data_IF_989155999352
#
_entry.id   IF_989155999352
#
_cell.length_a   1.000
_cell.length_b   1.000
_cell.length_c   1.000
_cell.angle_alpha   90.00
_cell.angle_beta   90.00
_cell.angle_gamma   90.00
#
_symmetry.space_group_name_H-M   'P 1'
#
loop_
_entity.id
_entity.type
_entity.pdbx_description
1 polymer ?
#
# COMPACT_ATOMS: atom_id res chain seq x y z
N UNK A 1 -14.64 18.22 -18.46
CA UNK A 1 -14.03 19.13 -17.97
C UNK A 1 -12.95 19.42 -19.27
N UNK A 2 -12.36 21.06 -19.96
CA UNK A 2 -11.97 20.68 -21.25
C UNK A 2 -10.13 21.03 -20.70
N UNK A 3 -9.30 20.49 -21.50
CA UNK A 3 -7.93 20.83 -21.01
C UNK A 3 -7.32 21.93 -20.65
N UNK A 4 -8.12 23.34 -21.14
CA UNK A 4 -7.79 24.65 -20.90
C UNK A 4 -8.60 24.91 -19.31
N UNK A 5 -9.55 23.83 -18.49
CA UNK A 5 -9.95 23.77 -17.68
C UNK A 5 -9.04 23.53 -16.25
N UNK A 6 -8.40 22.36 -17.12
CA UNK A 6 -7.34 21.66 -15.99
C UNK A 6 -6.33 22.42 -15.81
N UNK A 7 -5.78 23.17 -16.38
CA UNK A 7 -4.18 24.56 -16.63
C UNK A 7 -4.76 25.40 -15.89
N UNK A 8 -5.88 25.94 -15.50
CA UNK A 8 -6.83 26.91 -15.52
C UNK A 8 -6.67 26.79 -13.27
N UNK A 9 -6.89 25.51 -13.01
CA UNK A 9 -6.87 25.23 -11.82
C UNK A 9 -5.42 24.69 -11.62
N UNK A 10 -4.86 24.31 -12.34
CA UNK A 10 -3.62 23.96 -11.77
C UNK A 10 -2.18 24.38 -12.71
N UNK A 11 -1.19 24.91 -11.89
CA UNK A 11 -0.02 24.93 -12.46
C UNK A 11 0.78 24.27 -13.67
N UNK A 12 0.44 22.94 -13.27
CA UNK A 12 1.05 21.93 -14.54
C UNK A 12 0.93 20.70 -14.29
N UNK A 13 1.08 19.68 -14.86
CA UNK A 13 1.34 18.28 -14.94
C UNK A 13 1.70 17.64 -13.40
N UNK A 14 2.81 18.56 -12.92
CA UNK A 14 3.71 18.08 -11.40
C UNK A 14 2.59 18.62 -10.42
N UNK A 15 2.09 19.31 -10.41
CA UNK A 15 0.76 19.81 -9.21
C UNK A 15 -0.65 18.84 -9.09
N UNK A 16 -1.01 18.28 -10.49
CA UNK A 16 -1.69 17.30 -10.63
C UNK A 16 -1.23 16.17 -9.94
N UNK A 17 -0.22 15.72 -10.53
CA UNK A 17 0.26 14.43 -10.01
C UNK A 17 0.39 14.30 -8.30
N UNK A 18 0.84 15.52 -8.26
CA UNK A 18 1.19 15.46 -6.87
C UNK A 18 0.02 15.11 -5.71
N UNK A 19 -0.85 16.20 -6.47
CA UNK A 19 -2.41 15.99 -5.52
C UNK A 19 -2.93 14.39 -5.50
N UNK A 20 -2.65 14.04 -6.59
CA UNK A 20 -3.29 12.67 -6.89
C UNK A 20 -2.54 11.31 -6.01
N UNK A 21 -0.70 11.81 -5.77
CA UNK A 21 -0.53 11.18 -5.18
C UNK A 21 -0.75 10.92 -3.26
N UNK A 22 -0.87 12.24 -2.90
CA UNK A 22 -0.65 13.04 -2.15
C UNK A 22 -1.75 12.73 -1.49
N UNK A 23 -3.45 12.56 -2.14
CA UNK A 23 -4.50 12.19 -1.31
C UNK A 23 -5.01 10.36 -1.65
N UNK A 24 -3.86 9.88 -3.13
CA UNK A 24 -4.36 8.59 -2.48
C UNK A 24 -3.41 8.28 -1.16
N UNK A 25 -1.84 8.82 -0.86
CA UNK A 25 -1.13 7.68 -0.04
C UNK A 25 -1.74 8.50 1.56
N UNK A 26 -2.37 9.66 1.56
CA UNK A 26 -3.47 9.72 2.81
C UNK A 26 -4.54 8.97 3.29
N UNK A 27 -5.36 9.16 1.91
CA UNK A 27 -6.68 8.53 2.12
C UNK A 27 -5.78 6.24 2.31
N UNK A 28 -4.84 5.79 1.88
CA UNK A 28 -4.89 5.09 2.47
C UNK A 28 -3.81 4.82 3.96
N UNK A 29 -3.61 6.08 4.06
CA UNK A 29 -3.04 5.44 5.96
C UNK A 29 -4.20 6.04 6.94
N UNK A 30 -5.18 7.01 6.26
CA UNK A 30 -6.14 6.90 7.01
C UNK A 30 -7.08 5.65 6.94
N UNK A 31 -7.31 4.85 5.92
CA UNK A 31 -7.67 3.31 6.01
C UNK A 31 -7.07 2.34 6.69
N UNK A 32 -5.59 2.55 6.82
CA UNK A 32 -4.70 1.63 7.53
C UNK A 32 -5.28 1.35 8.97
N UNK A 33 -5.10 3.54 9.69
CA UNK A 33 -5.32 3.87 10.96
C UNK A 33 -7.02 3.20 11.42
N UNK A 34 -7.94 3.13 10.26
CA UNK A 34 -9.25 2.73 10.64
C UNK A 34 -8.92 1.18 11.06
N UNK A 35 -8.82 0.69 9.87
CA UNK A 35 -8.53 -0.93 9.94
C UNK A 35 -7.73 -1.69 11.35
N UNK A 36 -7.11 -0.87 11.87
CA UNK A 36 -5.78 -1.10 12.55
C UNK A 36 -6.55 -0.60 14.17
N UNK A 37 -7.66 0.07 14.71
CA UNK A 37 -8.36 0.32 15.23
C UNK A 37 -8.58 -0.66 16.22
N UNK A 38 -8.19 -0.62 17.57
CA UNK A 38 -8.67 -1.62 18.77
C UNK A 38 -7.80 -3.38 18.70
N UNK A 39 -6.85 -3.57 17.05
CA UNK A 39 -6.07 -4.56 16.91
C UNK A 39 -4.94 -4.38 17.68
N UNK A 40 -5.07 -5.35 18.13
CA UNK A 40 -3.48 -5.92 19.12
C UNK A 40 -2.59 -6.80 18.65
N UNK A 41 -3.12 -7.90 18.21
CA UNK A 41 -2.44 -9.14 17.32
C UNK A 41 -1.74 -8.79 16.38
N UNK A 42 -0.45 -8.25 16.04
CA UNK A 42 0.47 -8.29 15.32
C UNK A 42 -0.06 -9.05 13.82
N UNK A 43 -0.23 -10.46 14.17
CA UNK A 43 -0.84 -11.10 12.61
C UNK A 43 -1.92 -10.62 12.20
N UNK A 44 -2.83 -10.20 12.89
CA UNK A 44 -4.29 -9.63 12.83
C UNK A 44 -3.94 -8.22 12.32
N UNK A 45 -3.12 -7.39 12.83
CA UNK A 45 -3.01 -6.09 11.99
C UNK A 45 -2.30 -6.48 10.80
N UNK A 46 -1.50 -7.02 10.39
CA UNK A 46 -1.28 -7.65 8.95
C UNK A 46 -1.54 -7.88 8.31
N UNK A 47 -2.60 -8.64 8.74
CA UNK A 47 -3.82 -8.90 7.88
C UNK A 47 -4.87 -7.70 7.57
N UNK A 48 -4.86 -6.81 8.23
CA UNK A 48 -5.52 -5.83 8.50
C UNK A 48 -5.47 -4.86 7.11
N UNK A 49 -4.26 -4.67 7.34
CA UNK A 49 -3.24 -3.42 6.81
C UNK A 49 -3.34 -4.10 4.76
N UNK A 50 -2.82 -5.29 4.90
CA UNK A 50 -3.24 -5.76 3.75
C UNK A 50 -4.33 -6.36 3.00
N UNK A 51 -5.61 -5.81 3.66
CA UNK A 51 -6.84 -6.16 3.08
C UNK A 51 -7.62 -4.90 2.84
N UNK A 52 -7.13 -3.65 4.03
CA UNK A 52 -7.08 -2.30 3.72
C UNK A 52 -6.51 -1.93 2.51
N UNK A 53 -5.02 -2.44 2.19
CA UNK A 53 -4.36 -2.16 0.71
C UNK A 53 -5.10 -2.29 -0.47
N UNK A 54 -5.31 -3.71 -1.12
CA UNK A 54 -6.26 -4.35 -1.66
C UNK A 54 -7.71 -3.50 -2.02
N UNK A 55 -8.75 -3.52 -1.13
CA UNK A 55 -9.14 -2.85 -1.22
C UNK A 55 -9.02 -1.67 -1.52
N UNK A 56 -8.40 -0.53 -1.03
CA UNK A 56 -8.66 0.94 -1.32
C UNK A 56 -7.94 0.86 -2.65
N UNK A 57 -6.98 -0.39 -3.13
CA UNK A 57 -6.53 -0.84 -4.54
C UNK A 57 -7.56 -0.63 -5.59
N UNK A 58 -8.44 -1.98 -5.36
CA UNK A 58 -9.51 -2.36 -6.20
C UNK A 58 -10.89 -1.12 -6.30
N UNK A 59 -10.81 -0.58 -5.16
CA UNK A 59 -11.97 0.72 -5.45
C UNK A 59 -11.11 2.00 -6.63
N UNK A 60 -9.49 1.96 -6.37
CA UNK A 60 -8.82 3.56 -7.00
C UNK A 60 -7.68 3.03 -8.07
N UNK A 61 -8.46 1.42 -9.27
CA UNK A 61 -7.02 1.22 -10.14
C UNK A 61 -6.49 2.49 -11.04
N UNK A 62 -7.34 3.39 -11.47
CA UNK A 62 -6.86 4.04 -12.15
C UNK A 62 -5.60 4.86 -11.61
N UNK A 63 -6.18 5.30 -10.08
CA UNK A 63 -4.85 6.17 -9.11
C UNK A 63 -4.34 5.42 -9.16
N UNK A 64 -3.94 4.03 -9.04
CA UNK A 64 -3.06 3.17 -8.73
C UNK A 64 -2.13 2.95 -9.83
N UNK A 65 -2.20 2.74 -10.88
CA UNK A 65 -1.83 2.88 -12.17
C UNK A 65 -0.71 4.44 -12.11
N UNK A 66 -1.51 5.51 -11.82
CA UNK A 66 -0.28 6.72 -11.56
C UNK A 66 0.44 6.28 -10.88
N UNK A 67 0.15 5.98 -10.17
CA UNK A 67 1.28 5.84 -8.62
C UNK A 67 2.16 5.07 -8.81
N UNK A 68 2.00 4.15 -9.15
CA UNK A 68 3.25 2.76 -9.68
C UNK A 68 3.87 3.09 -10.93
N UNK A 69 3.20 3.88 -11.93
CA UNK A 69 4.05 4.35 -13.21
C UNK A 69 4.67 5.70 -13.17
N UNK A 70 4.58 6.89 -12.17
CA UNK A 70 4.95 8.19 -12.01
C UNK A 70 5.61 8.05 -10.69
N UNK A 71 5.75 7.14 -9.55
CA UNK A 71 6.12 7.08 -8.71
C UNK A 71 7.51 8.33 -8.31
N UNK A 72 8.47 8.37 -9.34
CA UNK A 72 9.13 9.60 -9.12
C UNK A 72 9.39 10.55 -9.98
N UNK A 73 8.53 10.99 -10.85
CA UNK A 73 8.50 12.10 -11.65
C UNK A 73 8.17 13.16 -11.04
N UNK A 74 8.19 13.13 -9.09
CA UNK A 74 7.53 14.38 -8.53
C UNK A 74 9.45 15.31 -8.07
N UNK A 75 9.47 16.53 -8.51
CA UNK A 75 10.70 17.02 -7.94
C UNK A 75 10.33 18.19 -6.72
N UNK A 76 11.95 18.07 -6.00
CA UNK A 76 11.50 19.53 -4.60
C UNK A 76 10.34 19.67 -3.80
N UNK A 77 9.31 20.24 -3.45
CA UNK A 77 8.79 20.17 -2.40
C UNK A 77 7.79 19.38 -2.59
N UNK A 78 7.59 18.59 -3.77
CA UNK A 78 5.74 17.96 -3.96
C UNK A 78 6.65 16.03 -3.74
N UNK A 79 8.13 15.85 -4.30
CA UNK A 79 8.21 14.75 -4.18
C UNK A 79 8.71 14.42 -2.53
N UNK A 80 9.15 15.74 -1.81
CA UNK A 80 9.35 15.41 -0.15
C UNK A 80 8.02 15.40 0.71
N UNK A 81 7.06 15.72 0.49
CA UNK A 81 5.48 15.54 1.33
C UNK A 81 5.21 14.01 0.46
N UNK A 82 5.18 13.87 -0.51
CA UNK A 82 4.56 12.45 -1.01
C UNK A 82 5.86 11.80 -0.52
N UNK A 83 7.02 11.77 -0.70
CA UNK A 83 7.82 10.82 0.08
C UNK A 83 7.99 10.76 1.67
N UNK A 84 7.35 11.69 2.46
CA UNK A 84 7.16 11.38 4.22
C UNK A 84 6.11 10.31 4.33
N UNK A 85 4.91 10.69 3.03
CA UNK A 85 3.53 9.83 3.65
C UNK A 85 3.61 8.17 3.13
N UNK A 86 5.10 7.81 1.93
CA UNK A 86 5.30 6.98 1.21
C UNK A 86 6.19 6.46 2.87
N UNK A 87 7.19 6.84 3.17
CA UNK A 87 7.99 6.81 4.68
C UNK A 87 7.11 6.31 5.64
N UNK A 88 6.35 7.11 5.72
CA UNK A 88 5.42 6.67 6.76
C UNK A 88 4.59 5.47 6.71
N UNK A 89 3.82 4.93 5.46
CA UNK A 89 3.53 3.85 5.12
C UNK A 89 4.20 2.61 5.34
N UNK A 90 5.66 2.80 5.07
CA UNK A 90 6.97 1.79 5.22
C UNK A 90 7.13 1.44 6.60
N UNK A 91 7.07 2.37 7.12
CA UNK A 91 7.12 2.46 8.58
C UNK A 91 6.05 1.66 9.23
N UNK A 92 5.04 1.82 8.97
CA UNK A 92 3.58 1.03 9.67
C UNK A 92 4.06 -0.39 9.41
N UNK A 93 4.03 -0.89 8.02
CA UNK A 93 4.07 -1.85 7.74
C UNK A 93 5.38 -2.68 8.41
N UNK A 94 6.59 -2.25 8.51
CA UNK A 94 8.00 -2.44 9.15
C UNK A 94 7.26 -2.57 10.50
N UNK A 95 7.13 -1.60 11.28
CA UNK A 95 6.59 -1.95 12.82
C UNK A 95 5.58 -3.15 13.15
N UNK A 96 4.91 -3.60 12.44
CA UNK A 96 4.09 -4.76 12.49
C UNK A 96 5.03 -5.97 12.21
N UNK A 97 5.71 -6.14 11.38
CA UNK A 97 6.98 -6.79 11.36
C UNK A 97 7.72 -7.02 12.04
N UNK A 98 8.39 -6.07 13.06
CA UNK A 98 9.21 -6.16 13.86
C UNK A 98 8.58 -6.17 15.39
N UNK A 99 8.03 -6.43 15.31
CA UNK A 99 6.56 -7.01 16.89
C UNK A 99 6.40 -7.97 16.42
N UNK A 100 6.04 -8.78 14.92
CA UNK A 100 6.06 -10.41 14.71
C UNK A 100 7.68 -10.91 14.88
N UNK A 101 8.56 -10.63 14.65
CA UNK A 101 9.59 -10.80 15.05
C UNK A 101 9.92 -10.92 16.71
N UNK A 102 10.09 -9.97 17.13
CA UNK A 102 9.72 -9.71 18.89
C UNK A 102 9.71 -11.15 19.53
N UNK A 103 8.07 -11.15 18.78
CA UNK A 103 7.40 -12.31 19.50
C UNK A 103 8.11 -14.12 18.73
N UNK A 104 9.04 -13.84 18.29
CA UNK A 104 9.99 -14.82 17.73
C UNK A 104 8.91 -16.11 16.33
N UNK A 105 7.94 -15.22 15.85
CA UNK A 105 7.14 -15.99 15.35
C UNK A 105 7.76 -16.02 13.55
N UNK A 106 8.85 -15.26 13.53
CA UNK A 106 8.87 -15.34 12.34
C UNK A 106 9.97 -16.63 11.98
N UNK A 107 10.34 -16.90 10.78
CA UNK A 107 10.93 -17.72 10.36
C UNK A 107 12.49 -17.09 10.04
N UNK A 108 13.97 -17.31 9.85
CA UNK A 108 14.59 -16.90 9.73
C UNK A 108 15.10 -15.71 7.88
N UNK A 109 14.30 -15.25 8.30
CA UNK A 109 13.44 -14.06 7.15
C UNK A 109 13.98 -12.75 7.69
N UNK A 110 14.97 -11.99 7.17
CA UNK A 110 15.04 -10.61 7.76
C UNK A 110 13.91 -9.88 7.35
N UNK A 111 13.49 -9.03 8.61
CA UNK A 111 12.70 -8.47 8.47
C UNK A 111 12.49 -7.38 6.94
N UNK A 112 13.84 -6.32 6.94
CA UNK A 112 13.64 -5.62 6.03
C UNK A 112 13.03 -6.21 4.29
N UNK A 113 13.77 -7.45 4.32
CA UNK A 113 13.01 -8.56 3.14
C UNK A 113 12.10 -8.49 3.15
N UNK A 114 11.33 -9.12 3.92
CA UNK A 114 9.62 -9.54 4.32
C UNK A 114 9.04 -8.04 4.08
N UNK A 115 9.40 -7.05 4.70
CA UNK A 115 8.85 -5.45 4.03
C UNK A 115 8.85 -5.42 2.48
N UNK A 116 10.06 -5.62 1.96
CA UNK A 116 9.99 -5.50 0.83
C UNK A 116 9.41 -6.57 -0.23
N UNK A 117 9.41 -7.37 -0.44
CA UNK A 117 8.17 -8.66 -0.50
C UNK A 117 6.84 -8.84 -0.45
N UNK A 118 6.05 -7.93 0.53
CA UNK A 118 5.17 -7.48 1.10
C UNK A 118 4.65 -6.46 -0.38
N UNK A 119 5.28 -5.72 -0.16
CA UNK A 119 5.31 -4.10 -0.90
C UNK A 119 5.69 -4.95 -2.57
N UNK A 120 6.08 -5.40 -2.63
CA UNK A 120 5.97 -6.34 -4.05
C UNK A 120 4.92 -7.43 -4.53
N UNK A 121 4.11 -8.03 -4.09
CA UNK A 121 3.24 -8.98 -3.92
C UNK A 121 1.86 -7.63 -4.18
N UNK A 122 1.89 -6.52 -3.99
CA UNK A 122 0.82 -5.66 -3.35
C UNK A 122 0.32 -4.92 -4.77
N UNK A 123 1.64 -3.76 -4.94
CA UNK A 123 2.41 -3.03 -5.23
C UNK A 123 2.05 -3.68 -7.18
N UNK A 124 2.19 -4.87 -7.26
CA UNK A 124 2.69 -5.82 -9.15
C UNK A 124 0.79 -5.88 -9.32
N UNK A 125 0.22 -5.50 -8.57
CA UNK A 125 -1.60 -6.18 -8.96
C UNK A 125 -2.42 -4.93 -9.77
N UNK A 126 -1.78 -3.80 -9.89
CA UNK A 126 -2.36 -2.91 -11.03
C UNK A 126 -1.77 -3.23 -11.95
N UNK A 127 -0.86 -4.54 -12.71
CA UNK A 127 -0.52 -4.82 -13.98
C UNK A 127 -1.74 -5.84 -14.30
N UNK A 128 -2.15 -6.84 -13.46
CA UNK A 128 -3.08 -7.49 -13.82
C UNK A 128 -4.08 -8.07 -13.22
N UNK A 129 -4.32 -7.71 -12.11
CA UNK A 129 -5.81 -7.90 -11.72
C UNK A 129 -6.82 -6.69 -11.93
N UNK A 130 -7.71 -8.07 -12.30
CA UNK A 130 -9.49 -7.51 -13.03
C UNK A 130 -10.03 -8.52 -12.14
N UNK A 131 -11.13 -7.48 -11.11
CA UNK A 131 -12.06 -8.36 -10.45
C UNK A 131 -13.15 -9.16 -11.28
N UNK A 132 -13.61 -8.44 -12.16
CA UNK A 132 -14.14 -9.29 -13.17
C UNK A 132 -13.58 -10.74 -14.02
N UNK A 133 -12.57 -11.03 -13.50
CA UNK A 133 -11.94 -12.24 -14.06
C UNK A 133 -11.09 -12.98 -13.14
N UNK A 134 -10.67 -12.40 -11.98
CA UNK A 134 -9.93 -13.01 -11.31
C UNK A 134 -10.23 -13.17 -9.37
N UNK A 135 -11.62 -12.87 -9.74
CA UNK A 135 -12.01 -12.66 -8.37
C UNK A 135 -12.20 -11.89 -7.37
N UNK A 136 -13.26 -11.49 -6.25
CA UNK A 136 -13.12 -10.37 -5.36
C UNK A 136 -11.94 -10.00 -4.71
N UNK A 137 -11.96 -8.94 -4.39
CA UNK A 137 -10.47 -8.51 -3.35
C UNK A 137 -10.25 -8.55 -2.05
N UNK A 138 -11.09 -9.18 -1.69
CA UNK A 138 -11.28 -9.94 -0.27
C UNK A 138 -10.64 -11.29 -0.54
N UNK A 139 -10.86 -11.99 -1.94
CA UNK A 139 -10.30 -13.38 -1.57
C UNK A 139 -8.68 -12.72 -2.23
N UNK A 140 -8.42 -11.93 -2.94
CA UNK A 140 -6.99 -11.66 -3.44
C UNK A 140 -6.23 -11.60 -2.07
N UNK A 141 -7.15 -10.76 -1.03
CA UNK A 141 -6.05 -10.38 -0.12
C UNK A 141 -6.21 -11.45 0.51
N UNK A 142 -6.88 -12.77 1.03
CA UNK A 142 -6.97 -13.97 1.64
C UNK A 142 -5.49 -14.50 1.00
N UNK A 143 -5.73 -14.55 -0.44
CA UNK A 143 -5.09 -15.75 -0.74
C UNK A 143 -3.08 -14.91 -0.78
N UNK A 144 -3.15 -13.53 -0.59
CA UNK A 144 -2.16 -12.49 -0.50
C UNK A 144 -1.43 -12.76 0.98
N UNK A 145 -2.25 -12.90 1.71
CA UNK A 145 -1.96 -12.88 3.17
C UNK A 145 -1.41 -14.50 3.77
N UNK A 146 -1.98 -15.68 3.16
CA UNK A 146 -1.78 -16.90 3.48
C UNK A 146 -0.45 -16.84 2.46
N UNK A 147 -0.15 -16.92 1.18
CA UNK A 147 0.93 -17.35 0.68
C UNK A 147 2.21 -15.97 1.66
N UNK A 148 2.04 -14.79 1.80
CA UNK A 148 2.95 -14.17 2.90
C UNK A 148 3.01 -15.08 4.12
N UNK A 149 2.07 -15.13 4.92
CA UNK A 149 2.42 -15.45 6.13
C UNK A 149 2.40 -17.28 6.42
N UNK A 150 2.40 -17.47 5.69
CA UNK A 150 2.92 -18.97 5.56
C UNK A 150 4.13 -19.22 5.14
N UNK A 151 4.79 -18.45 4.32
CA UNK A 151 6.23 -18.28 3.39
C UNK A 151 7.10 -17.56 4.94
N UNK A 152 6.48 -16.59 5.82
CA UNK A 152 7.41 -15.80 6.77
C UNK A 152 6.85 -16.69 8.59
N UNK A 153 6.00 -16.98 8.59
CA UNK A 153 5.42 -17.34 10.23
C UNK A 153 6.04 -18.88 10.37
N UNK A 154 6.99 -19.48 11.51
CA UNK A 154 7.45 -20.77 11.81
C UNK A 154 5.97 -21.39 11.61
N UNK A 155 5.90 -22.54 11.25
CA UNK A 155 4.95 -23.91 11.38
C UNK A 155 4.64 -23.66 13.31
N UNK A 156 3.65 -23.96 13.60
CA UNK A 156 2.81 -24.15 14.68
C UNK A 156 3.04 -25.17 15.49
#
# INVERSE_FOLDING_TARGET
MSLAGLYYYFKGKDEILFDIQHESFRTLLESHAEALAGVKEPKEKLRRIVGAHIAFFASNIPQMKVLSRESEQLTGKYAERVGELRRRYVRLVRGVLDELSESHALKDVPVGTAVFLLFGMMNWLYTWYDPAKDGTPEKLAEAVQEIFLGGILKPR
#
